data_IF_963569951317
#
_entry.id   IF_963569951317
#
_cell.length_a   1.000
_cell.length_b   1.000
_cell.length_c   1.000
_cell.angle_alpha   90.00
_cell.angle_beta   90.00
_cell.angle_gamma   90.00
#
_symmetry.space_group_name_H-M   'P 1'
#
loop_
_entity.id
_entity.type
_entity.pdbx_description
1 polymer ?
#
# COMPACT_ATOMS: atom_id res chain seq x y z
N UNK A 1 17.95 -50.45 12.23
CA UNK A 1 16.63 -49.02 12.84
C UNK A 1 17.42 -47.97 13.65
N UNK A 2 18.37 -47.71 12.19
CA UNK A 2 18.87 -46.67 13.04
C UNK A 2 19.09 -45.00 12.00
N UNK A 3 17.77 -45.20 11.25
CA UNK A 3 18.34 -44.26 9.92
C UNK A 3 17.64 -43.10 10.16
N UNK A 4 16.15 -43.34 11.01
CA UNK A 4 15.46 -42.11 11.51
C UNK A 4 16.28 -40.72 12.27
N UNK A 5 16.97 -41.54 13.03
CA UNK A 5 17.58 -40.80 14.49
C UNK A 5 18.67 -39.69 13.73
N UNK A 6 19.83 -40.56 13.18
CA UNK A 6 20.77 -40.22 11.91
C UNK A 6 20.20 -39.06 11.01
N UNK A 7 18.90 -39.07 10.38
CA UNK A 7 18.42 -38.08 9.82
C UNK A 7 18.10 -36.44 10.56
N UNK A 8 17.19 -37.43 11.41
CA UNK A 8 16.70 -35.59 12.80
C UNK A 8 18.31 -34.90 13.15
N UNK A 9 19.24 -35.88 13.36
CA UNK A 9 20.72 -34.68 13.70
C UNK A 9 21.12 -34.20 12.93
N UNK A 10 21.30 -35.05 11.74
CA UNK A 10 22.12 -33.91 10.73
C UNK A 10 21.08 -32.91 9.84
N UNK A 11 19.90 -33.30 9.74
CA UNK A 11 19.21 -32.12 9.65
C UNK A 11 19.26 -30.86 10.60
N UNK A 12 19.11 -31.51 11.80
CA UNK A 12 19.33 -30.36 13.22
C UNK A 12 20.43 -29.40 12.74
N UNK A 13 21.28 -30.25 12.81
CA UNK A 13 23.23 -29.44 12.68
C UNK A 13 23.42 -28.87 11.79
N UNK A 14 22.69 -29.04 10.34
CA UNK A 14 22.81 -27.97 9.24
C UNK A 14 22.23 -27.01 9.49
N UNK A 15 20.90 -26.98 10.37
CA UNK A 15 20.09 -26.05 10.50
C UNK A 15 20.35 -24.98 11.55
N UNK A 16 21.30 -25.78 12.37
CA UNK A 16 21.56 -24.42 13.26
C UNK A 16 23.32 -23.71 12.34
N UNK A 17 23.71 -24.61 11.60
CA UNK A 17 24.98 -23.58 11.28
C UNK A 17 24.73 -23.03 10.59
N UNK A 18 23.18 -22.29 9.87
CA UNK A 18 22.69 -21.38 8.76
C UNK A 18 22.56 -20.11 9.81
N UNK A 19 22.55 -19.08 8.84
CA UNK A 19 22.17 -17.80 9.37
C UNK A 19 20.99 -17.60 9.35
N UNK A 20 19.77 -17.36 10.14
CA UNK A 20 18.53 -17.21 10.19
C UNK A 20 17.46 -16.04 9.47
N UNK A 21 18.48 -15.33 9.55
CA UNK A 21 18.37 -13.70 8.99
C UNK A 21 18.89 -13.46 7.35
N UNK A 22 20.05 -14.67 6.47
CA UNK A 22 20.39 -14.87 5.33
C UNK A 22 19.90 -15.67 4.67
N UNK A 23 19.83 -16.96 5.59
CA UNK A 23 19.38 -18.10 4.64
C UNK A 23 17.97 -18.46 4.98
N UNK A 24 17.09 -17.43 4.52
CA UNK A 24 15.70 -18.20 5.35
C UNK A 24 14.88 -18.96 4.77
N UNK A 25 14.78 -18.56 3.27
CA UNK A 25 14.33 -19.58 2.39
C UNK A 25 15.06 -20.83 1.92
N UNK A 26 16.10 -20.70 2.24
CA UNK A 26 16.77 -22.15 2.31
C UNK A 26 16.33 -23.22 3.50
N UNK A 27 16.12 -22.44 4.82
CA UNK A 27 15.45 -22.73 5.85
C UNK A 27 13.77 -23.40 6.07
N UNK A 28 13.66 -22.78 5.01
CA UNK A 28 11.92 -22.77 5.05
C UNK A 28 11.96 -24.30 4.16
N UNK A 29 12.95 -24.16 2.84
CA UNK A 29 12.78 -25.43 2.04
C UNK A 29 12.96 -26.30 2.74
N UNK A 30 14.44 -26.69 3.03
CA UNK A 30 14.84 -27.87 3.83
C UNK A 30 14.12 -28.42 5.18
N UNK A 31 13.13 -27.36 5.79
CA UNK A 31 12.22 -27.66 6.58
C UNK A 31 11.21 -28.68 5.97
N UNK A 32 10.82 -28.01 5.03
CA UNK A 32 9.79 -28.44 3.61
C UNK A 32 10.04 -29.85 3.60
N UNK A 33 11.05 -29.94 3.21
CA UNK A 33 11.84 -31.44 2.89
C UNK A 33 11.75 -32.58 3.77
N UNK A 34 12.14 -31.89 5.10
CA UNK A 34 12.38 -32.84 5.99
C UNK A 34 10.98 -33.72 6.63
N UNK A 35 9.83 -32.74 6.25
CA UNK A 35 8.47 -32.97 6.73
C UNK A 35 7.80 -33.87 5.98
N UNK A 36 8.08 -33.63 4.65
CA UNK A 36 7.79 -34.17 3.49
C UNK A 36 8.00 -35.68 2.75
N UNK A 37 9.86 -35.78 3.35
CA UNK A 37 10.41 -36.53 3.19
C UNK A 37 10.34 -38.35 3.54
N UNK A 38 9.39 -37.86 4.57
CA UNK A 38 8.98 -39.36 5.06
C UNK A 38 7.76 -40.51 4.25
N UNK A 39 7.41 -39.60 2.89
CA UNK A 39 6.41 -40.16 2.04
C UNK A 39 7.08 -40.60 0.76
N UNK A 40 8.43 -40.89 0.17
CA UNK A 40 8.93 -41.37 -1.29
C UNK A 40 10.75 -41.79 -0.66
N UNK A 41 11.52 -43.01 -0.78
CA UNK A 41 12.93 -42.72 -0.97
C UNK A 41 13.13 -41.85 -2.17
N UNK A 42 13.70 -41.39 -2.27
CA UNK A 42 14.29 -40.48 -3.12
C UNK A 42 15.95 -39.93 -2.86
N UNK A 43 16.95 -39.36 -3.88
CA UNK A 43 18.32 -39.16 -3.30
C UNK A 43 18.62 -37.40 -2.88
N UNK A 44 19.45 -37.34 -2.07
CA UNK A 44 19.34 -36.26 -1.22
C UNK A 44 20.06 -34.98 -2.44
N UNK A 45 19.74 -33.90 -2.34
CA UNK A 45 20.62 -32.15 -2.34
C UNK A 45 20.18 -31.64 -3.52
N UNK A 46 19.52 -31.53 -4.67
CA UNK A 46 19.69 -30.61 -6.06
C UNK A 46 18.19 -30.17 -6.70
N UNK A 47 17.40 -31.29 -6.81
CA UNK A 47 16.65 -31.20 -7.58
C UNK A 47 15.20 -30.60 -6.94
N UNK A 48 14.84 -31.07 -5.28
CA UNK A 48 14.00 -31.15 -4.77
C UNK A 48 13.81 -29.37 -4.03
N UNK A 49 15.11 -29.16 -3.89
CA UNK A 49 15.12 -27.68 -3.78
C UNK A 49 14.89 -26.55 -4.70
N UNK A 50 15.77 -26.61 -5.63
CA UNK A 50 15.14 -25.92 -6.91
C UNK A 50 13.97 -26.13 -7.34
N UNK A 51 12.97 -27.03 -7.24
CA UNK A 51 11.59 -27.27 -7.70
C UNK A 51 10.36 -26.51 -6.59
N UNK A 52 11.16 -26.38 -5.27
CA UNK A 52 10.40 -25.58 -4.21
C UNK A 52 10.15 -23.61 -4.74
N UNK A 53 11.67 -23.53 -5.10
CA UNK A 53 12.14 -22.06 -5.17
C UNK A 53 11.14 -21.46 -6.38
N UNK A 54 11.38 -22.73 -7.56
CA UNK A 54 11.03 -22.73 -8.63
C UNK A 54 9.78 -22.41 -8.98
N UNK A 55 8.88 -23.43 -7.91
CA UNK A 55 7.38 -23.48 -7.79
C UNK A 55 7.10 -22.09 -7.12
N UNK A 56 7.60 -21.24 -5.99
CA UNK A 56 7.47 -20.37 -5.44
C UNK A 56 6.98 -19.33 -6.43
N UNK A 57 8.71 -18.97 -7.43
CA UNK A 57 8.72 -18.02 -8.40
C UNK A 57 7.68 -17.65 -9.16
N UNK A 58 7.85 -18.59 -9.75
CA UNK A 58 6.52 -19.02 -11.18
C UNK A 58 5.28 -18.70 -10.38
N UNK A 59 4.50 -18.83 -8.93
CA UNK A 59 3.86 -18.60 -8.02
C UNK A 59 3.85 -16.97 -8.02
N UNK A 60 4.58 -16.08 -7.36
CA UNK A 60 4.51 -15.51 -7.52
C UNK A 60 4.50 -14.02 -9.02
N UNK A 61 5.52 -14.94 -10.14
CA UNK A 61 5.40 -14.35 -11.50
C UNK A 61 3.95 -14.18 -11.74
N UNK A 62 3.22 -15.34 -11.69
CA UNK A 62 1.95 -15.43 -12.00
C UNK A 62 1.25 -14.36 -11.06
N UNK A 63 1.37 -13.88 -9.88
CA UNK A 63 0.57 -13.36 -8.62
C UNK A 63 0.68 -11.96 -9.52
N UNK A 64 1.61 -11.34 -9.86
CA UNK A 64 2.46 -9.25 -10.02
C UNK A 64 1.30 -9.38 -11.46
N UNK A 65 1.38 -11.10 -12.26
CA UNK A 65 0.61 -10.80 -13.83
C UNK A 65 -0.82 -10.39 -13.54
N UNK A 66 -1.24 -11.05 -12.60
CA UNK A 66 -2.58 -11.19 -11.96
C UNK A 66 -3.26 -9.53 -11.41
N UNK A 67 -2.05 -8.79 -10.61
CA UNK A 67 -2.34 -7.77 -10.32
C UNK A 67 -2.37 -6.15 -11.37
N UNK A 68 -1.31 -7.17 -12.71
CA UNK A 68 -1.36 -5.61 -13.37
C UNK A 68 -2.41 -5.85 -14.30
N UNK A 69 -3.07 -6.89 -14.63
CA UNK A 69 -4.43 -6.70 -15.19
C UNK A 69 -5.49 -6.98 -14.39
N UNK A 70 -5.32 -6.47 -12.98
CA UNK A 70 -6.59 -7.06 -12.21
C UNK A 70 -7.57 -6.01 -12.37
N UNK A 71 -7.56 -5.15 -13.00
CA UNK A 71 -8.96 -4.30 -13.26
C UNK A 71 -9.36 -4.34 -14.75
N UNK A 72 -8.79 -4.91 -15.53
CA UNK A 72 -9.02 -5.15 -17.02
C UNK A 72 -10.03 -6.22 -16.74
N UNK A 73 -9.60 -7.55 -15.87
CA UNK A 73 -10.21 -8.72 -15.85
C UNK A 73 -11.76 -8.96 -15.09
N UNK A 74 -13.00 -9.52 -15.23
CA UNK A 74 -14.28 -9.59 -14.45
C UNK A 74 -13.80 -9.94 -13.15
N UNK A 75 -14.55 -9.99 -12.53
CA UNK A 75 -13.93 -10.72 -11.00
C UNK A 75 -14.38 -11.98 -10.87
N UNK A 76 -15.40 -12.54 -11.97
CA UNK A 76 -15.19 -14.71 -11.26
C UNK A 76 -13.62 -14.80 -11.90
N UNK A 77 -13.29 -13.87 -13.02
CA UNK A 77 -12.22 -15.11 -13.98
C UNK A 77 -11.43 -14.75 -13.21
N UNK A 78 -10.84 -14.09 -12.24
CA UNK A 78 -10.06 -13.11 -11.28
C UNK A 78 -10.03 -13.97 -10.17
N UNK A 79 -11.26 -14.36 -9.67
CA UNK A 79 -11.42 -15.59 -8.86
C UNK A 79 -10.75 -16.80 -8.91
N UNK A 80 -11.33 -17.52 -10.06
CA UNK A 80 -10.39 -18.73 -10.86
C UNK A 80 -9.40 -18.55 -10.92
N UNK A 81 -8.82 -17.41 -11.57
CA UNK A 81 -7.52 -17.67 -11.33
C UNK A 81 -6.64 -17.69 -10.31
N UNK A 82 -6.87 -17.09 -9.22
CA UNK A 82 -6.52 -16.86 -8.12
C UNK A 82 -6.77 -18.46 -7.23
N UNK A 83 -7.82 -18.69 -7.32
CA UNK A 83 -8.14 -20.49 -6.85
C UNK A 83 -6.96 -21.39 -7.60
N UNK A 84 -6.86 -21.23 -8.42
CA UNK A 84 -5.94 -22.30 -9.43
C UNK A 84 -4.37 -21.99 -8.75
N UNK A 85 -3.94 -20.66 -7.95
CA UNK A 85 -2.98 -20.87 -8.01
C UNK A 85 -2.63 -21.43 -6.53
N UNK A 86 -1.30 -22.78 -6.71
CA UNK A 86 -1.24 -23.46 -5.87
C UNK A 86 -0.08 -22.39 -4.72
N UNK A 87 -0.78 -22.05 -3.37
CA UNK A 87 -0.22 -21.30 -2.69
C UNK A 87 -0.09 -21.90 -1.06
N UNK A 88 -0.53 -22.74 -0.97
CA UNK A 88 -0.88 -23.20 0.24
C UNK A 88 0.67 -23.73 1.13
N UNK A 89 1.72 -23.86 -0.18
CA UNK A 89 2.85 -24.37 0.77
C UNK A 89 3.96 -23.15 0.45
N UNK A 90 3.01 -21.56 0.82
CA UNK A 90 3.72 -20.25 0.53
C UNK A 90 2.40 -19.51 1.32
N UNK A 91 2.90 -19.36 2.69
CA UNK A 91 1.73 -18.70 3.80
C UNK A 91 1.99 -16.99 3.27
N UNK A 92 3.11 -16.65 2.70
CA UNK A 92 3.25 -14.95 2.49
C UNK A 92 2.47 -14.67 1.07
N UNK A 93 2.30 -15.96 -0.04
CA UNK A 93 1.49 -15.77 -1.07
C UNK A 93 -0.23 -15.74 -1.00
N UNK A 94 -0.27 -16.55 0.07
CA UNK A 94 -1.75 -16.78 0.49
C UNK A 94 -2.45 -15.94 1.32
N UNK A 95 -1.31 -15.14 2.19
CA UNK A 95 -2.32 -13.43 2.28
C UNK A 95 -2.54 -13.02 1.25
N UNK A 96 -1.37 -12.99 0.27
CA UNK A 96 -1.70 -11.94 -1.02
C UNK A 96 -2.63 -12.65 -1.56
N UNK A 97 -3.22 -13.70 -1.99
CA UNK A 97 -4.05 -14.18 -2.80
C UNK A 97 -5.29 -13.91 -2.23
N UNK A 98 -5.49 -14.27 -0.99
CA UNK A 98 -6.44 -14.11 0.09
C UNK A 98 -7.21 -12.37 -0.10
N UNK A 99 -6.32 -11.21 0.16
CA UNK A 99 -6.16 -10.02 0.14
C UNK A 99 -6.48 -9.83 -1.41
N UNK A 100 -6.68 -10.33 -2.43
CA UNK A 100 -6.68 -10.26 -3.97
C UNK A 100 -8.28 -10.45 -4.26
N UNK A 101 -8.52 -11.88 -3.95
CA UNK A 101 -9.77 -12.52 -3.39
C UNK A 101 -10.84 -11.27 -3.05
N UNK A 102 -10.54 -11.14 -1.70
CA UNK A 102 -11.47 -9.64 -0.61
C UNK A 102 -11.73 -8.39 -1.51
N UNK A 103 -10.72 -8.05 -2.71
CA UNK A 103 -10.59 -6.69 -3.76
C UNK A 103 -11.63 -7.09 -4.91
N UNK A 104 -11.64 -8.65 -5.79
CA UNK A 104 -12.34 -8.68 -6.27
C UNK A 104 -13.41 -8.98 -5.93
N UNK A 105 -13.94 -9.39 -4.95
CA UNK A 105 -15.63 -9.59 -4.51
C UNK A 105 -15.94 -8.02 -4.46
N UNK A 106 -14.98 -6.93 -4.25
CA UNK A 106 -15.73 -5.88 -3.92
C UNK A 106 -15.44 -4.93 -4.91
N UNK A 107 -15.16 -5.13 -6.53
CA UNK A 107 -15.21 -4.78 -7.46
C UNK A 107 -16.34 -3.88 -8.14
N UNK A 108 -17.62 -4.57 -7.79
CA UNK A 108 -19.19 -3.88 -7.80
C UNK A 108 -18.91 -2.36 -6.60
N UNK A 109 -18.59 -2.22 -6.00
CA UNK A 109 -18.65 -1.23 -4.68
C UNK A 109 -17.49 -0.15 -4.97
N UNK A 110 -16.07 -0.91 -5.80
CA UNK A 110 -14.96 0.38 -6.01
C UNK A 110 -15.73 1.20 -7.58
N UNK A 111 -16.50 0.49 -8.38
CA UNK A 111 -17.06 0.95 -9.47
C UNK A 111 -18.48 1.76 -8.98
N UNK A 112 -18.82 1.84 -7.79
CA UNK A 112 -19.60 2.49 -7.03
C UNK A 112 -19.18 3.84 -6.33
N UNK A 113 -18.05 3.70 -5.81
CA UNK A 113 -17.06 4.48 -5.39
C UNK A 113 -16.78 5.94 -6.10
N UNK A 114 -16.61 5.22 -7.56
CA UNK A 114 -15.76 5.75 -8.60
C UNK A 114 -16.97 7.13 -9.11
N UNK A 115 -18.06 6.37 -8.96
CA UNK A 115 -19.49 7.43 -9.63
C UNK A 115 -19.78 8.36 -8.78
N UNK A 116 -19.31 7.84 -7.29
CA UNK A 116 -19.60 8.93 -6.36
C UNK A 116 -19.17 10.19 -6.01
N UNK A 117 -20.06 11.33 -6.21
CA UNK A 117 -19.49 13.00 -5.96
C UNK A 117 -18.43 13.39 -5.30
N UNK A 118 -17.88 12.61 -3.63
CA UNK A 118 -16.90 12.89 -3.73
C UNK A 118 -15.70 12.28 -4.14
N UNK A 119 -15.90 11.52 -4.75
CA UNK A 119 -14.55 10.96 -5.00
C UNK A 119 -13.96 11.44 -6.30
N UNK A 120 -12.73 11.60 -6.50
CA UNK A 120 -11.89 12.52 -7.22
C UNK A 120 -11.00 11.96 -7.80
N UNK A 121 -10.13 12.03 -8.57
CA UNK A 121 -9.32 10.49 -9.82
C UNK A 121 -8.38 10.30 -8.98
N UNK A 122 -7.36 11.06 -8.28
CA UNK A 122 -5.93 11.37 -7.99
C UNK A 122 -6.17 10.62 -6.70
N UNK A 123 -7.39 10.35 -5.72
CA UNK A 123 -7.89 9.55 -4.75
C UNK A 123 -8.11 8.21 -5.23
N UNK A 124 -8.86 8.19 -6.19
CA UNK A 124 -9.04 6.56 -6.50
C UNK A 124 -8.13 6.48 -7.05
N UNK A 125 -7.30 6.67 -7.70
CA UNK A 125 -6.27 5.72 -8.54
C UNK A 125 -5.13 5.47 -7.42
N UNK A 126 -4.71 5.82 -6.68
CA UNK A 126 -4.20 5.44 -5.22
C UNK A 126 -4.83 4.64 -4.50
N UNK A 127 -5.82 4.67 -4.31
CA UNK A 127 -7.12 3.67 -3.58
C UNK A 127 -6.49 2.38 -3.98
N UNK A 128 -7.04 2.35 -5.17
CA UNK A 128 -7.00 0.83 -6.49
C UNK A 128 -5.73 0.89 -6.77
N UNK A 129 -4.49 1.32 -6.70
CA UNK A 129 -3.24 1.01 -6.59
C UNK A 129 -2.65 0.26 -5.14
N UNK A 130 -3.23 0.74 -4.25
CA UNK A 130 -3.00 0.54 -2.99
C UNK A 130 -3.40 -0.85 -2.82
N UNK A 131 -4.74 -0.81 -2.79
CA UNK A 131 -5.74 -2.25 -2.20
C UNK A 131 -5.20 -3.42 -3.06
N UNK A 132 -4.33 -3.22 -4.42
CA UNK A 132 -3.68 -4.16 -5.39
C UNK A 132 -2.15 -4.39 -5.22
N UNK A 133 -1.33 -3.91 -4.54
CA UNK A 133 -0.53 -3.48 -5.01
C UNK A 133 0.28 -4.99 -3.79
N UNK A 134 1.90 -5.21 -4.13
CA UNK A 134 1.81 -6.07 -3.43
C UNK A 134 2.21 -5.70 -1.61
N UNK A 135 2.22 -6.55 -0.96
CA UNK A 135 2.82 -5.65 0.62
C UNK A 135 3.64 -4.61 1.11
N UNK A 136 5.27 -5.62 -0.05
CA UNK A 136 6.03 -4.54 -0.03
C UNK A 136 5.70 -3.01 -0.84
N UNK A 137 5.42 -3.09 -1.94
CA UNK A 137 5.26 -1.67 -2.35
C UNK A 137 3.83 -1.15 -1.87
N UNK A 138 2.69 -1.61 -1.34
CA UNK A 138 2.13 -1.18 -0.89
C UNK A 138 2.32 0.39 0.77
N UNK A 139 3.53 -0.46 1.39
CA UNK A 139 4.18 0.43 2.56
C UNK A 139 5.22 1.08 1.53
N UNK A 140 5.44 1.09 0.40
CA UNK A 140 6.50 2.63 -0.40
C UNK A 140 5.40 3.10 -0.90
N UNK A 141 3.96 2.95 -1.16
CA UNK A 141 3.34 3.88 -1.85
C UNK A 141 2.85 4.71 -0.80
N UNK A 142 2.52 4.24 0.86
CA UNK A 142 2.01 4.82 1.61
C UNK A 142 3.69 5.96 2.24
N UNK A 143 4.09 5.51 2.58
CA UNK A 143 6.21 6.07 2.48
C UNK A 143 5.92 7.50 1.97
N UNK A 144 5.58 6.82 0.09
CA UNK A 144 6.12 8.00 -0.84
C UNK A 144 4.65 8.81 -0.22
N UNK A 145 3.70 8.58 -0.59
CA UNK A 145 2.27 9.42 -0.27
C UNK A 145 2.65 10.45 1.03
N UNK A 146 3.22 9.96 2.39
CA UNK A 146 3.72 10.94 3.29
C UNK A 146 4.57 11.66 3.46
N UNK A 147 5.68 11.35 2.14
CA UNK A 147 7.10 12.26 2.20
C UNK A 147 6.68 13.15 0.84
N UNK A 148 5.87 12.74 -0.43
CA UNK A 148 5.73 13.87 -1.20
C UNK A 148 4.49 14.53 -0.89
N UNK A 149 3.76 14.61 0.04
CA UNK A 149 3.15 15.45 0.34
C UNK A 149 3.56 16.82 1.52
N UNK A 150 4.63 16.52 1.46
CA UNK A 150 5.50 17.73 2.72
C UNK A 150 6.35 18.33 1.43
N UNK A 151 6.66 17.77 0.54
CA UNK A 151 7.81 18.69 -0.30
C UNK A 151 7.40 19.26 -1.82
N UNK A 152 6.51 18.28 -2.14
CA UNK A 152 6.07 18.41 -3.66
C UNK A 152 4.57 18.81 -3.90
N UNK A 153 4.09 19.05 -3.23
CA UNK A 153 2.81 20.51 -3.08
C UNK A 153 2.67 21.42 -3.16
N UNK A 154 3.72 22.38 -2.70
CA UNK A 154 4.07 23.49 -2.79
C UNK A 154 3.30 24.38 -4.13
N UNK A 155 3.93 23.41 -5.26
CA UNK A 155 3.33 24.02 -6.67
C UNK A 155 2.20 23.11 -7.13
N UNK A 156 0.84 23.62 -6.95
CA UNK A 156 -0.07 23.00 -8.50
C UNK A 156 -1.47 21.42 -8.47
N UNK A 157 -1.15 21.22 -7.33
CA UNK A 157 -2.27 20.28 -6.96
C UNK A 157 -3.65 20.74 -6.30
N UNK A 158 -4.54 20.94 -6.83
CA UNK A 158 -5.97 21.55 -6.82
C UNK A 158 -6.97 21.06 -5.92
N UNK A 159 -6.19 19.75 -5.13
CA UNK A 159 -7.23 19.31 -4.24
C UNK A 159 -7.18 19.56 -2.86
N UNK A 160 -7.64 20.22 -2.18
CA UNK A 160 -7.52 20.74 -0.90
C UNK A 160 -7.78 19.34 0.45
N UNK A 161 -7.04 19.24 1.34
CA UNK A 161 -6.54 18.48 2.30
C UNK A 161 -8.05 18.16 3.08
N UNK A 162 -9.41 19.32 2.75
CA UNK A 162 -10.42 18.79 3.14
C UNK A 162 -11.38 17.68 2.40
N UNK A 163 -11.04 17.81 1.11
CA UNK A 163 -11.53 16.96 -0.02
C UNK A 163 -11.04 15.11 0.70
N UNK A 164 -10.03 15.03 0.77
CA UNK A 164 -9.18 13.71 1.42
C UNK A 164 -10.02 13.12 2.16
N UNK A 165 -10.18 14.07 3.28
CA UNK A 165 -10.78 14.02 4.69
C UNK A 165 -12.30 13.47 4.23
N UNK A 166 -13.28 14.32 3.46
CA UNK A 166 -14.36 14.14 3.27
C UNK A 166 -14.63 12.57 2.51
N UNK A 167 -13.90 12.46 1.14
CA UNK A 167 -13.63 11.04 0.59
C UNK A 167 -13.28 10.28 1.89
N UNK A 168 -12.05 9.99 2.82
CA UNK A 168 -12.12 8.91 3.91
C UNK A 168 -13.66 9.03 4.80
N UNK A 169 -14.19 10.25 5.22
CA UNK A 169 -15.46 9.95 6.13
C UNK A 169 -16.59 9.10 5.07
N UNK A 170 -16.36 9.43 4.04
CA UNK A 170 -17.67 9.15 2.82
C UNK A 170 -17.23 7.48 2.95
N UNK A 171 -16.04 7.34 2.78
CA UNK A 171 -15.90 5.73 2.49
C UNK A 171 -15.81 5.13 3.65
N UNK A 172 -15.45 5.53 5.09
CA UNK A 172 -15.99 5.09 5.98
C UNK A 172 -17.37 4.43 6.19
N UNK A 173 -18.25 5.48 6.12
CA UNK A 173 -20.43 5.92 6.38
C UNK A 173 -20.41 4.92 5.21
N UNK A 174 -20.50 5.02 3.60
CA UNK A 174 -20.90 4.26 2.83
C UNK A 174 -20.29 2.92 2.84
N UNK A 175 -19.01 2.68 2.72
CA UNK A 175 -18.52 1.79 1.84
C UNK A 175 -17.70 1.07 2.93
N UNK A 176 -18.55 0.33 3.90
CA UNK A 176 -17.15 -0.08 5.05
C UNK A 176 -16.69 -1.44 4.55
N UNK A 177 -16.57 -2.12 3.67
CA UNK A 177 -16.09 -2.95 3.08
C UNK A 177 -14.61 -2.93 2.46
N UNK A 178 -15.17 -1.33 1.67
CA UNK A 178 -13.67 -0.97 1.09
C UNK A 178 -12.83 -0.52 2.27
N UNK A 179 -13.16 0.08 3.11
CA UNK A 179 -12.70 0.90 4.64
C UNK A 179 -12.06 -0.56 4.91
N UNK A 180 -12.47 -0.98 5.52
CA UNK A 180 -11.47 -2.47 6.13
C UNK A 180 -10.26 -2.93 5.54
N UNK A 181 -10.28 -2.55 4.27
CA UNK A 181 -9.17 -2.94 3.18
C UNK A 181 -7.70 -2.34 3.15
N UNK A 182 -8.07 -1.22 3.69
CA UNK A 182 -6.75 -0.06 4.01
C UNK A 182 -7.08 1.08 5.19
N UNK A 183 -7.79 0.35 6.42
CA UNK A 183 -8.25 1.25 7.23
C UNK A 183 -7.46 2.12 8.00
N UNK A 184 -5.69 1.53 7.81
CA UNK A 184 -4.65 2.29 8.22
C UNK A 184 -4.27 3.71 7.62
N UNK A 185 -4.17 3.35 6.02
CA UNK A 185 -3.92 4.37 5.13
C UNK A 185 -5.14 5.69 4.94
N UNK A 186 -6.43 5.15 5.19
CA UNK A 186 -7.73 6.16 4.93
C UNK A 186 -7.49 6.85 6.44
N UNK A 187 -7.22 6.48 7.50
CA UNK A 187 -7.21 6.78 8.70
C UNK A 187 -5.93 8.17 8.72
N UNK A 188 -4.61 7.95 7.99
CA UNK A 188 -3.81 8.68 7.58
C UNK A 188 -4.36 9.80 7.60
N UNK A 189 -4.78 9.77 5.53
CA UNK A 189 -4.90 10.95 5.41
C UNK A 189 -6.31 11.66 5.61
N UNK A 190 -7.27 11.45 6.55
CA UNK A 190 -8.32 11.74 7.25
C UNK A 190 -7.22 12.66 8.52
N UNK A 191 -6.17 12.65 8.84
CA UNK A 191 -5.69 13.06 10.36
C UNK A 191 -4.63 14.35 9.58
N UNK A 192 -4.01 13.50 8.16
CA UNK A 192 -3.68 14.56 7.49
C UNK A 192 -4.23 15.70 7.00
N UNK A 193 -5.12 15.75 6.55
CA UNK A 193 -6.03 16.49 5.84
C UNK A 193 -6.63 17.51 7.18
N UNK A 194 -6.53 17.08 8.53
CA UNK A 194 -7.09 18.01 9.32
C UNK A 194 -6.11 18.82 9.75
N UNK A 195 -4.91 18.28 10.31
CA UNK A 195 -3.77 19.39 9.96
C UNK A 195 -3.11 20.10 9.49
N UNK A 196 -3.13 19.85 8.15
CA UNK A 196 -3.26 20.43 6.89
C UNK A 196 -3.69 21.63 6.62
N UNK A 197 -5.16 21.28 6.94
CA UNK A 197 -6.06 22.22 7.05
C UNK A 197 -5.86 23.13 7.86
N UNK A 198 -5.32 23.17 8.76
CA UNK A 198 -5.50 24.02 9.91
C UNK A 198 -4.16 25.23 9.59
N UNK A 199 -3.16 24.25 9.11
CA UNK A 199 -1.79 25.09 8.58
C UNK A 199 -2.37 26.28 7.51
N UNK A 200 -2.77 25.21 6.24
CA UNK A 200 -3.49 26.45 5.09
C UNK A 200 -4.16 28.00 5.85
N UNK A 201 -4.93 27.71 7.14
CA UNK A 201 -5.75 28.28 7.71
C UNK A 201 -4.92 29.11 8.05
N UNK A 202 -3.86 29.56 8.97
CA UNK A 202 -2.85 30.43 9.70
C UNK A 202 -2.33 30.91 9.08
N UNK A 203 -1.85 30.01 7.41
CA UNK A 203 -1.43 30.40 6.63
C UNK A 203 -2.38 31.70 5.56
N UNK A 204 -3.17 31.39 5.47
CA UNK A 204 -4.26 32.09 4.49
C UNK A 204 -4.09 33.94 5.46
N UNK A 205 -4.88 33.55 7.02
CA UNK A 205 -4.76 34.55 7.82
C UNK A 205 -3.64 35.67 7.65
N UNK A 206 -2.14 34.83 7.36
CA UNK A 206 -1.48 35.89 7.64
C UNK A 206 -0.94 36.34 6.26
N UNK A 207 -1.34 35.77 5.01
CA UNK A 207 -1.51 36.51 4.20
C UNK A 207 -2.38 37.67 3.95
N UNK A 208 -3.58 37.26 4.38
CA UNK A 208 -4.52 38.72 4.54
C UNK A 208 -3.85 39.63 5.44
N UNK A 209 -3.66 39.43 6.74
CA UNK A 209 -2.64 40.32 7.26
C UNK A 209 -1.86 41.47 6.43
N UNK A 210 -1.06 40.46 5.95
CA UNK A 210 0.37 41.05 5.29
C UNK A 210 -0.18 42.05 3.73
N UNK A 211 -1.48 41.79 3.29
CA UNK A 211 -2.48 42.51 2.54
C UNK A 211 -2.59 43.33 3.19
N UNK A 212 -3.53 43.44 4.37
CA UNK A 212 -4.06 44.57 4.93
C UNK A 212 -2.90 45.80 5.71
N UNK A 213 -1.67 45.23 5.72
CA UNK A 213 -0.58 45.77 6.52
C UNK A 213 -0.23 46.83 5.20
N UNK A 214 -0.38 46.32 3.96
CA UNK A 214 0.47 46.95 2.52
C UNK A 214 -0.60 48.24 2.54
N UNK A 215 -1.67 47.36 2.35
CA UNK A 215 -2.78 48.39 2.21
C UNK A 215 -3.12 49.78 2.72
N UNK A 216 -2.88 49.38 4.33
CA UNK A 216 -2.85 50.33 5.53
C UNK A 216 -1.59 51.44 5.44
N UNK A 217 -0.47 50.96 4.50
CA UNK A 217 0.41 51.81 4.49
C UNK A 217 0.86 52.73 2.98
N UNK A 218 -0.12 51.93 2.07
CA UNK A 218 -0.52 53.01 1.06
C UNK A 218 -1.44 54.21 1.28
N UNK A 219 -2.58 53.85 1.88
CA UNK A 219 -3.88 54.46 2.84
C UNK A 219 -2.71 55.48 3.19
N UNK A 220 -1.75 55.70 4.32
CA UNK A 220 -1.29 56.74 5.14
C UNK A 220 -0.56 57.11 4.14
N UNK A 221 -0.17 56.60 3.67
CA UNK A 221 1.09 57.71 2.31
C UNK A 221 0.39 58.52 0.77
N UNK A 222 -0.69 57.55 1.28
CA UNK A 222 -1.88 58.78 0.29
C UNK A 222 -2.18 59.88 0.89
N UNK A 223 -2.15 59.82 2.21
CA UNK A 223 -3.04 60.64 3.16
C UNK A 223 -2.21 61.70 3.97
N UNK A 224 -0.81 61.45 3.75
CA UNK A 224 0.11 62.47 4.27
C UNK A 224 1.07 62.99 3.47
N UNK A 225 1.08 62.39 1.83
CA UNK A 225 1.48 63.04 0.57
C UNK A 225 1.48 64.34 0.31
N UNK A 226 0.19 64.82 0.37
CA UNK A 226 -0.50 65.77 -0.03
C UNK A 226 0.12 67.43 1.16
N UNK A 227 0.74 67.15 2.18
CA UNK A 227 1.09 68.39 2.94
C UNK A 227 2.61 68.72 2.85
N UNK A 228 3.45 68.08 1.81
CA UNK A 228 4.79 68.16 1.96
C UNK A 228 5.22 68.68 0.21
N UNK A 229 4.20 69.22 -0.42
CA UNK A 229 4.07 69.90 -2.13
C UNK A 229 3.64 71.25 -1.69
N UNK A 230 3.08 71.46 -0.29
CA UNK A 230 2.89 73.05 -0.51
C UNK A 230 3.84 73.95 0.88
N UNK A 231 5.11 73.48 0.95
CA UNK A 231 5.58 74.49 2.01
C UNK A 231 6.92 75.24 0.76
#
# INVERSE_FOLDING_TARGET
MTTARESEQDYLSRLLQMNPLGCTEEILARRHHFLHSHSAEHPFLADVDLNFLDRKQRARKKLETIRRNFWQVNAQSLLAELEKLDVHEFPELGFSVSRLQQVARLKGEFARLQQHHACFENFFDQFTQLVVASPEEAERLRTRNGESTSIELADLDLNTPREYQRIAEVVQKQFPELYELEKYWLNQVAVSGRERSSINRTVNVLYALIIASIGLVLLLALFYLPETLTG
#
